data_IF_812797020923
#
_entry.id   IF_812797020923
#
_cell.length_a   1.000
_cell.length_b   1.000
_cell.length_c   1.000
_cell.angle_alpha   90.00
_cell.angle_beta   90.00
_cell.angle_gamma   90.00
#
_symmetry.space_group_name_H-M   'P 1'
#
loop_
_entity.id
_entity.type
_entity.pdbx_description
1 polymer ?
#
# COMPACT_ATOMS: atom_id res chain seq x y z
N UNK A 1 -16.36 10.14 -27.38
CA UNK A 1 -16.68 10.72 -25.80
C UNK A 1 -15.78 9.76 -25.51
N UNK A 2 -15.83 8.37 -25.76
CA UNK A 2 -14.98 7.17 -24.98
C UNK A 2 -13.65 7.24 -24.76
N UNK A 3 -13.20 8.12 -25.58
CA UNK A 3 -11.50 8.47 -25.74
C UNK A 3 -11.27 9.04 -24.56
N UNK A 4 -11.58 9.57 -23.32
CA UNK A 4 -11.09 10.26 -22.73
C UNK A 4 -10.93 9.56 -21.27
N UNK A 5 -10.52 8.07 -21.14
CA UNK A 5 -10.44 7.98 -19.61
C UNK A 5 -9.17 6.82 -19.73
N UNK A 6 -8.26 7.39 -20.65
CA UNK A 6 -7.05 6.78 -21.24
C UNK A 6 -6.13 6.91 -19.62
N UNK A 7 -6.07 7.35 -18.78
CA UNK A 7 -5.10 7.15 -17.93
C UNK A 7 -6.07 5.84 -16.97
N UNK A 8 -7.25 6.16 -16.61
CA UNK A 8 -7.68 4.56 -15.85
C UNK A 8 -7.53 3.40 -17.01
N UNK A 9 -7.38 3.62 -18.20
CA UNK A 9 -7.32 1.70 -19.10
C UNK A 9 -5.70 1.69 -18.53
N UNK A 10 -4.78 2.80 -18.72
CA UNK A 10 -3.29 2.30 -18.35
C UNK A 10 -3.42 2.21 -16.96
N UNK A 11 -4.35 2.76 -15.78
CA UNK A 11 -4.14 2.31 -14.66
C UNK A 11 -4.52 0.35 -14.51
N UNK A 12 -5.93 0.31 -15.30
CA UNK A 12 -6.50 -0.59 -15.17
C UNK A 12 -5.45 -2.05 -15.46
N UNK A 13 -4.84 -1.51 -16.70
CA UNK A 13 -3.60 -2.86 -16.86
C UNK A 13 -2.78 -2.51 -16.00
N UNK A 14 -2.14 -1.46 -15.71
CA UNK A 14 -0.75 -2.06 -14.22
C UNK A 14 -1.37 -2.53 -13.24
N UNK A 15 -2.59 -2.41 -12.99
CA UNK A 15 -3.54 -2.85 -11.68
C UNK A 15 -3.47 -4.29 -12.04
N UNK A 16 -3.96 -5.07 -12.91
CA UNK A 16 -4.14 -6.50 -13.49
C UNK A 16 -2.36 -7.18 -13.31
N UNK A 17 -1.37 -6.28 -14.37
CA UNK A 17 -0.09 -6.93 -14.10
C UNK A 17 0.45 -6.71 -12.88
N UNK A 18 0.15 -5.62 -11.93
CA UNK A 18 0.80 -6.08 -10.38
C UNK A 18 0.04 -6.73 -9.41
N UNK A 19 -0.95 -7.28 -9.91
CA UNK A 19 -1.94 -8.04 -8.92
C UNK A 19 -1.61 -9.79 -9.76
N UNK A 20 -1.17 -9.68 -11.02
CA UNK A 20 -0.01 -11.01 -11.36
C UNK A 20 0.58 -11.30 -11.00
N UNK A 21 1.78 -10.34 -10.69
CA UNK A 21 2.91 -10.31 -9.92
C UNK A 21 2.71 -10.65 -8.59
N UNK A 22 1.61 -9.91 -7.69
CA UNK A 22 1.99 -10.07 -6.50
C UNK A 22 1.11 -11.60 -6.29
N UNK A 23 -0.24 -12.26 -7.13
CA UNK A 23 0.02 -13.57 -7.08
C UNK A 23 0.92 -13.93 -7.25
N UNK A 24 1.37 -14.04 -7.89
CA UNK A 24 2.93 -14.70 -8.44
C UNK A 24 3.93 -15.44 -6.84
N UNK A 25 4.19 -14.24 -6.43
CA UNK A 25 4.51 -13.80 -5.48
C UNK A 25 4.20 -14.63 -4.02
N UNK A 26 3.02 -14.61 -3.97
CA UNK A 26 1.86 -15.09 -2.76
C UNK A 26 1.74 -16.93 -2.74
N UNK A 27 2.24 -17.27 -4.23
CA UNK A 27 2.44 -18.79 -4.75
C UNK A 27 3.47 -19.31 -4.43
N UNK A 28 4.45 -18.19 -4.42
CA UNK A 28 5.97 -19.06 -4.18
C UNK A 28 6.24 -18.70 -2.58
N UNK A 29 5.45 -17.83 -2.01
CA UNK A 29 5.54 -17.67 -0.45
C UNK A 29 5.24 -19.01 0.02
N UNK A 30 3.87 -19.08 -0.35
CA UNK A 30 3.16 -20.70 0.10
C UNK A 30 3.59 -21.63 -0.15
N UNK A 31 4.15 -21.69 -1.46
CA UNK A 31 5.23 -23.17 -1.62
C UNK A 31 6.38 -23.08 -0.79
N UNK A 32 7.00 -21.98 -0.67
CA UNK A 32 7.94 -22.00 0.66
C UNK A 32 7.94 -22.32 1.97
N UNK A 33 6.54 -21.83 2.15
CA UNK A 33 5.70 -21.95 3.81
C UNK A 33 5.61 -23.57 4.10
N UNK A 34 4.96 -24.72 2.62
CA UNK A 34 4.70 -25.51 2.74
C UNK A 34 6.30 -26.29 3.02
N UNK A 35 7.19 -26.17 2.31
CA UNK A 35 8.46 -26.63 2.11
C UNK A 35 9.53 -26.47 3.44
N UNK A 36 9.16 -25.25 4.12
CA UNK A 36 9.66 -25.18 5.44
C UNK A 36 9.24 -26.38 6.78
N UNK A 37 7.80 -26.98 6.43
CA UNK A 37 7.06 -27.79 6.91
C UNK A 37 7.49 -29.42 6.78
N UNK A 38 7.19 -29.54 4.87
CA UNK A 38 7.31 -30.69 4.71
C UNK A 38 8.92 -30.97 4.70
N UNK A 39 10.55 -30.68 4.97
CA UNK A 39 11.41 -30.90 4.99
C UNK A 39 11.89 -32.05 4.40
N UNK A 40 11.67 -31.22 2.62
CA UNK A 40 11.61 -32.21 1.36
C UNK A 40 13.37 -32.99 1.08
N UNK A 41 13.54 -34.36 0.79
CA UNK A 41 14.68 -34.68 0.71
C UNK A 41 15.45 -33.99 -0.61
N UNK A 42 16.85 -33.46 -0.05
CA UNK A 42 17.49 -32.51 -0.62
C UNK A 42 18.29 -33.21 -1.80
N UNK A 43 18.56 -34.29 -1.93
CA UNK A 43 18.89 -34.81 -3.21
C UNK A 43 18.04 -35.36 -4.49
N UNK A 44 16.70 -35.17 -3.58
CA UNK A 44 15.90 -35.49 -4.59
C UNK A 44 15.24 -33.91 -5.73
N UNK A 45 14.51 -33.98 -6.64
CA UNK A 45 13.74 -33.54 -8.05
C UNK A 45 13.38 -32.35 -6.99
N UNK A 46 12.63 -32.24 -5.65
CA UNK A 46 11.77 -31.54 -5.51
C UNK A 46 12.63 -30.95 -4.45
N UNK A 47 14.06 -31.39 -3.29
CA UNK A 47 14.80 -30.55 -2.43
C UNK A 47 15.61 -29.70 -3.61
N UNK A 48 15.92 -30.35 -4.56
CA UNK A 48 16.68 -28.91 -5.53
C UNK A 48 15.67 -27.94 -6.23
N UNK A 49 14.16 -28.00 -6.12
CA UNK A 49 13.08 -27.17 -6.75
C UNK A 49 13.15 -26.09 -4.77
N UNK A 50 13.16 -27.15 -4.66
CA UNK A 50 13.00 -26.12 -3.00
C UNK A 50 14.13 -25.20 -2.75
N UNK A 51 15.53 -25.33 -2.90
CA UNK A 51 16.12 -24.27 -2.53
C UNK A 51 16.77 -23.80 -3.42
N UNK A 52 16.19 -23.80 -5.15
CA UNK A 52 16.02 -22.47 -5.74
C UNK A 52 15.00 -21.71 -5.04
N UNK A 53 13.41 -22.17 -5.00
CA UNK A 53 12.92 -21.26 -4.76
C UNK A 53 13.56 -20.40 -3.15
N UNK A 54 13.86 -21.32 -2.28
CA UNK A 54 13.72 -20.78 -0.72
C UNK A 54 14.89 -19.49 -1.07
N UNK A 55 15.77 -19.52 -2.40
CA UNK A 55 17.02 -18.62 -2.89
C UNK A 55 16.02 -17.32 -3.37
N UNK A 56 15.48 -17.47 -4.47
CA UNK A 56 14.42 -16.75 -4.91
C UNK A 56 13.40 -15.79 -4.14
N UNK A 57 13.16 -15.99 -3.36
CA UNK A 57 12.19 -15.92 -1.74
C UNK A 57 12.68 -15.03 -0.48
N UNK A 58 14.39 -15.39 -0.55
CA UNK A 58 15.23 -15.18 0.94
C UNK A 58 14.98 -13.65 1.31
N UNK A 59 14.62 -12.84 -0.02
CA UNK A 59 15.29 -11.25 -0.06
C UNK A 59 14.04 -10.68 0.85
N UNK A 60 12.69 -11.33 0.42
CA UNK A 60 11.36 -10.83 1.27
C UNK A 60 11.55 -11.36 2.68
N UNK A 61 11.58 -12.96 2.96
CA UNK A 61 11.58 -13.39 3.75
C UNK A 61 12.62 -13.00 5.01
N UNK A 62 13.69 -12.55 4.81
CA UNK A 62 14.80 -12.11 5.64
C UNK A 62 14.24 -10.68 6.55
N UNK A 63 13.64 -10.05 5.85
CA UNK A 63 13.05 -8.57 6.58
C UNK A 63 11.69 -9.62 7.48
N UNK A 64 11.16 -10.04 6.85
CA UNK A 64 10.01 -10.71 7.83
C UNK A 64 10.68 -11.60 8.92
N UNK A 65 11.04 -12.66 9.00
CA UNK A 65 11.78 -13.19 9.74
C UNK A 65 12.72 -12.54 10.77
N UNK A 66 13.55 -11.19 10.45
CA UNK A 66 13.89 -10.57 12.01
C UNK A 66 13.18 -9.70 12.42
N UNK A 67 11.84 -9.27 11.36
CA UNK A 67 10.83 -8.78 12.65
C UNK A 67 10.03 -9.75 13.23
N UNK A 68 9.91 -10.93 13.35
CA UNK A 68 9.38 -12.06 13.94
C UNK A 68 10.61 -12.25 15.24
N UNK A 69 11.21 -12.73 14.62
CA UNK A 69 12.61 -13.27 15.79
C UNK A 69 12.77 -12.07 16.82
N UNK A 70 12.13 -10.83 16.46
CA UNK A 70 12.53 -9.50 17.36
C UNK A 70 11.42 -10.08 18.41
N UNK A 71 10.25 -9.68 17.77
CA UNK A 71 8.88 -10.40 18.91
C UNK A 71 8.63 -11.47 19.41
N UNK A 72 9.50 -12.43 19.54
CA UNK A 72 9.49 -13.99 20.11
C UNK A 72 8.50 -14.92 19.35
N UNK A 73 8.26 -14.79 18.18
CA UNK A 73 7.88 -15.94 17.30
C UNK A 73 8.22 -16.34 16.61
N UNK A 74 7.57 -17.63 16.10
CA UNK A 74 8.30 -18.70 15.47
C UNK A 74 8.81 -18.06 14.04
N UNK A 75 10.13 -18.16 13.18
CA UNK A 75 10.55 -17.30 12.02
C UNK A 75 10.02 -18.36 11.04
N UNK A 76 9.39 -19.59 10.81
CA UNK A 76 8.96 -20.70 10.02
C UNK A 76 8.00 -19.72 9.15
N UNK A 77 7.08 -18.72 10.49
CA UNK A 77 5.31 -18.13 9.68
C UNK A 77 6.39 -16.84 8.88
N UNK A 78 7.49 -16.79 8.80
CA UNK A 78 8.13 -15.71 8.05
C UNK A 78 7.27 -15.05 6.61
N UNK A 79 7.14 -16.22 5.68
CA UNK A 79 6.76 -15.88 4.48
C UNK A 79 4.78 -15.86 4.65
N UNK A 80 4.45 -15.82 5.53
CA UNK A 80 3.28 -15.03 6.00
C UNK A 80 3.34 -13.83 6.38
N UNK A 81 3.81 -13.23 6.89
CA UNK A 81 4.14 -12.09 7.21
C UNK A 81 4.50 -11.41 5.80
N UNK A 82 5.76 -12.07 4.97
CA UNK A 82 6.18 -11.06 3.86
C UNK A 82 5.05 -11.30 2.74
N UNK A 83 4.44 -12.06 3.00
CA UNK A 83 2.94 -12.15 2.10
C UNK A 83 2.23 -11.23 2.67
N UNK A 84 1.70 -11.04 3.58
CA UNK A 84 1.18 -9.48 4.42
C UNK A 84 1.69 -8.46 3.88
N UNK A 85 2.82 -8.00 3.92
CA UNK A 85 3.63 -7.05 3.37
C UNK A 85 3.61 -6.81 2.10
N UNK A 86 3.91 -7.61 1.60
CA UNK A 86 3.61 -7.24 0.09
C UNK A 86 2.21 -6.78 -0.26
N UNK A 87 1.38 -7.55 0.32
CA UNK A 87 -0.14 -7.44 -0.29
C UNK A 87 -0.35 -6.39 0.09
N UNK A 88 0.01 -5.70 1.32
CA UNK A 88 -0.25 -4.12 2.05
C UNK A 88 0.70 -3.14 1.11
N UNK A 89 2.00 -3.31 0.87
CA UNK A 89 2.69 -2.35 -0.57
C UNK A 89 2.54 -1.92 -1.41
N UNK A 90 1.81 -3.38 -2.07
CA UNK A 90 1.28 -3.40 -3.56
C UNK A 90 -0.61 -2.92 -3.15
N UNK A 91 -0.92 -3.11 -1.93
CA UNK A 91 -2.31 -2.11 -2.26
C UNK A 91 -2.54 -1.12 -2.24
N UNK A 92 -1.64 -0.19 -1.08
CA UNK A 92 -1.09 1.07 -1.16
C UNK A 92 -0.72 1.76 -2.47
N UNK A 93 0.46 1.06 -2.89
CA UNK A 93 1.25 1.56 -3.79
C UNK A 93 0.08 1.93 -5.19
N UNK A 94 -0.63 0.85 -5.69
CA UNK A 94 -1.58 0.89 -6.73
C UNK A 94 -3.00 1.54 -5.94
N UNK A 95 -3.31 1.94 -5.37
CA UNK A 95 -4.09 3.06 -4.35
C UNK A 95 -3.46 4.17 -4.81
N UNK A 96 -2.19 4.52 -5.15
CA UNK A 96 -1.70 5.88 -5.43
C UNK A 96 -2.13 5.90 -7.00
N UNK A 97 -1.61 5.15 -7.27
CA UNK A 97 -1.43 5.16 -9.07
C UNK A 97 -2.86 5.00 -9.30
N UNK A 98 -3.78 4.83 -8.80
CA UNK A 98 -5.45 4.45 -9.25
C UNK A 98 -6.16 6.00 -8.66
N UNK A 99 -5.39 6.68 -7.45
CA UNK A 99 -6.03 7.95 -7.43
C UNK A 99 -5.61 8.94 -8.44
N UNK A 100 -4.38 8.85 -8.48
CA UNK A 100 -3.71 10.24 -9.57
C UNK A 100 -4.50 9.83 -11.24
N UNK A 101 -4.59 8.15 -11.47
CA UNK A 101 -5.40 8.03 -12.65
C UNK A 101 -6.76 8.93 -12.71
N UNK A 102 -7.35 8.35 -11.95
CA UNK A 102 -8.68 9.01 -11.55
C UNK A 102 -9.11 10.21 -11.15
N UNK A 103 -8.11 10.88 -10.63
CA UNK A 103 -8.22 12.31 -10.74
C UNK A 103 -7.67 12.96 -11.84
N UNK A 104 -6.56 12.46 -12.70
CA UNK A 104 -6.29 13.13 -13.88
C UNK A 104 -7.54 13.17 -15.02
N UNK A 105 -8.08 12.00 -14.91
CA UNK A 105 -8.91 12.05 -15.90
C UNK A 105 -10.69 12.61 -15.76
N UNK A 106 -11.09 12.39 -14.64
CA UNK A 106 -12.17 13.32 -14.01
C UNK A 106 -11.61 14.49 -14.29
N UNK A 107 -10.66 15.21 -14.09
CA UNK A 107 -10.73 16.65 -14.41
C UNK A 107 -10.39 17.13 -15.30
N UNK A 108 -9.72 16.40 -16.64
CA UNK A 108 -9.95 16.42 -18.17
C UNK A 108 -11.58 16.37 -18.42
N UNK A 109 -11.90 14.83 -18.22
CA UNK A 109 -13.41 15.03 -18.64
C UNK A 109 -14.44 15.98 -18.19
N UNK A 110 -14.44 16.33 -16.81
CA UNK A 110 -15.26 17.27 -16.31
C UNK A 110 -14.22 19.30 -16.90
N UNK A 111 -13.51 19.17 -17.15
CA UNK A 111 -13.56 20.65 -18.00
C UNK A 111 -13.62 20.43 -19.76
N UNK A 112 -13.40 19.22 -20.54
CA UNK A 112 -14.04 19.43 -21.90
C UNK A 112 -15.66 19.81 -21.99
N UNK A 113 -16.35 19.06 -20.63
CA UNK A 113 -17.73 19.25 -20.31
C UNK A 113 -18.06 20.76 -20.22
N UNK A 114 -17.26 21.26 -19.94
CA UNK A 114 -17.36 22.50 -18.98
C UNK A 114 -18.31 22.84 -17.53
N UNK A 115 -17.69 21.24 -17.02
CA UNK A 115 -18.57 21.53 -15.88
C UNK A 115 -17.79 22.09 -14.53
N UNK A 116 -17.06 23.26 -14.49
CA UNK A 116 -16.52 23.77 -13.46
C UNK A 116 -16.70 23.44 -11.85
N UNK A 117 -17.92 22.99 -11.53
CA UNK A 117 -17.97 21.85 -10.44
C UNK A 117 -16.99 20.36 -10.12
N UNK A 118 -17.24 19.97 -10.98
CA UNK A 118 -16.85 18.68 -11.05
C UNK A 118 -15.13 18.85 -11.30
N UNK A 119 -14.73 19.60 -12.07
CA UNK A 119 -12.99 19.99 -11.92
C UNK A 119 -12.93 20.54 -10.30
N UNK A 120 -13.55 21.31 -9.61
CA UNK A 120 -13.03 21.52 -8.03
C UNK A 120 -13.25 19.96 -7.32
N UNK A 121 -14.40 19.46 -7.96
CA UNK A 121 -14.66 18.14 -7.11
C UNK A 121 -13.55 17.00 -7.46
N UNK A 122 -12.86 17.39 -8.40
CA UNK A 122 -11.62 16.18 -8.74
C UNK A 122 -10.52 16.79 -8.27
N UNK A 123 -9.99 17.91 -8.30
CA UNK A 123 -8.87 18.72 -7.50
C UNK A 123 -8.78 18.78 -5.78
N UNK A 124 -9.89 18.71 -5.63
CA UNK A 124 -10.12 18.38 -3.63
C UNK A 124 -10.22 16.91 -3.63
N UNK A 125 -10.20 16.04 -4.49
CA UNK A 125 -10.12 14.40 -4.47
C UNK A 125 -8.93 14.40 -4.22
N UNK A 126 -7.97 14.84 -5.62
CA UNK A 126 -6.63 14.67 -5.56
C UNK A 126 -6.11 15.55 -4.44
N UNK A 127 -5.96 16.03 -3.98
CA UNK A 127 -5.61 16.81 -2.72
C UNK A 127 -5.66 16.25 -1.21
N UNK A 128 -7.05 15.45 -1.22
CA UNK A 128 -7.13 14.21 -0.04
C UNK A 128 -6.63 13.21 -0.17
N UNK A 129 -5.98 12.80 -1.40
CA UNK A 129 -5.38 11.58 -2.10
C UNK A 129 -4.13 11.69 -1.94
N UNK A 130 -3.41 13.01 -2.19
CA UNK A 130 -2.07 13.52 -2.05
C UNK A 130 -1.62 13.47 -0.46
N UNK A 131 -2.48 14.04 0.57
CA UNK A 131 -2.73 14.12 1.94
C UNK A 131 -2.63 12.40 2.17
N UNK A 132 -3.42 11.35 1.69
CA UNK A 132 -3.08 9.89 2.37
C UNK A 132 -1.78 9.64 1.86
N UNK A 133 -1.53 9.61 0.72
CA UNK A 133 -0.02 9.52 0.84
C UNK A 133 0.79 9.79 1.84
N UNK A 134 0.85 11.14 1.97
CA UNK A 134 2.41 11.63 2.82
C UNK A 134 1.89 11.02 4.27
N UNK A 135 0.77 10.50 4.17
CA UNK A 135 0.18 9.59 5.34
C UNK A 135 1.25 8.32 5.48
N UNK A 136 0.77 7.71 4.62
CA UNK A 136 1.27 6.40 4.29
C UNK A 136 2.77 6.64 3.86
N UNK A 137 3.29 7.69 3.43
CA UNK A 137 5.12 7.96 3.10
C UNK A 137 5.34 7.97 4.45
N UNK A 138 5.03 9.04 5.55
CA UNK A 138 5.69 8.49 6.93
C UNK A 138 5.75 7.00 7.49
N UNK A 139 4.71 6.44 7.08
CA UNK A 139 4.49 5.11 8.15
C UNK A 139 5.62 4.12 7.52
N UNK A 140 5.72 4.10 5.77
CA UNK A 140 6.94 3.29 5.60
C UNK A 140 7.90 3.93 5.82
N UNK A 141 8.20 4.87 5.59
CA UNK A 141 9.87 5.18 5.82
C UNK A 141 9.82 5.22 7.62
N UNK A 142 9.29 5.02 8.11
CA UNK A 142 9.09 5.53 9.83
C UNK A 142 10.17 4.27 10.22
N UNK A 143 9.67 2.86 8.70
CA UNK A 143 10.93 1.40 9.32
C UNK A 143 12.25 1.76 8.65
N UNK A 144 12.83 2.46 8.18
CA UNK A 144 13.61 2.96 7.38
C UNK A 144 14.63 4.33 7.55
N UNK A 145 13.87 4.95 8.05
CA UNK A 145 14.81 6.39 8.12
C UNK A 145 14.12 7.01 9.88
N UNK A 146 15.28 7.62 10.05
CA UNK A 146 15.25 7.86 11.76
C UNK A 146 14.47 9.45 11.58
N UNK A 147 13.72 9.41 12.64
CA UNK A 147 12.58 10.90 13.00
C UNK A 147 13.64 12.04 12.15
N UNK A 148 14.91 12.05 12.42
CA UNK A 148 15.88 13.46 12.40
C UNK A 148 16.16 13.74 10.58
N UNK A 149 16.03 12.37 9.94
CA UNK A 149 15.74 12.72 8.67
C UNK A 149 15.12 13.61 7.84
N UNK A 150 15.23 14.72 7.52
CA UNK A 150 14.49 15.54 6.75
C UNK A 150 13.50 15.26 6.15
N UNK A 151 13.03 14.25 4.97
CA UNK A 151 12.22 13.58 4.67
C UNK A 151 11.39 13.33 5.67
N UNK A 152 11.24 12.65 6.39
CA UNK A 152 10.22 11.97 7.43
C UNK A 152 10.18 13.04 8.43
N UNK A 153 11.19 14.01 8.71
CA UNK A 153 10.33 15.10 9.45
C UNK A 153 9.92 16.50 8.75
N UNK A 154 9.81 16.47 7.51
CA UNK A 154 9.07 17.00 6.66
C UNK A 154 7.26 16.35 6.87
N UNK A 155 7.72 15.10 6.24
CA UNK A 155 6.56 13.92 6.31
C UNK A 155 5.87 14.50 7.91
N UNK A 156 6.44 14.30 9.11
CA UNK A 156 5.88 14.35 10.28
C UNK A 156 5.05 15.58 10.05
N UNK A 157 5.75 16.98 9.69
CA UNK A 157 5.30 18.13 9.79
C UNK A 157 4.35 18.30 9.33
N UNK A 158 3.99 18.08 8.06
CA UNK A 158 2.89 18.14 7.09
C UNK A 158 1.90 17.17 7.96
N UNK A 159 2.24 16.21 8.24
CA UNK A 159 1.17 15.35 8.66
C UNK A 159 0.67 14.93 10.07
N UNK A 160 1.20 15.99 11.15
CA UNK A 160 1.22 16.28 12.53
C UNK A 160 0.10 16.83 12.99
N UNK A 161 -0.88 18.31 12.02
CA UNK A 161 -2.14 19.08 12.21
C UNK A 161 -2.93 17.81 12.59
N UNK A 162 -3.08 16.73 11.59
CA UNK A 162 -4.15 15.99 11.41
C UNK A 162 -4.03 14.37 12.30
N UNK A 163 -2.78 14.08 12.34
CA UNK A 163 -2.53 12.81 12.94
C UNK A 163 -2.48 13.03 14.21
N UNK A 164 -2.38 14.24 15.08
CA UNK A 164 -1.79 14.29 16.11
C UNK A 164 -3.06 14.60 17.48
N UNK A 165 -4.35 14.99 16.91
CA UNK A 165 -5.92 14.71 17.23
C UNK A 165 -6.47 13.42 17.59
N UNK A 166 -5.90 12.56 16.09
CA UNK A 166 -6.12 11.31 16.67
C UNK A 166 -5.55 10.34 17.21
N UNK A 167 -4.05 10.77 17.46
CA UNK A 167 -3.52 10.12 18.28
C UNK A 167 -3.67 10.15 19.68
N UNK A 168 -3.97 11.20 20.14
CA UNK A 168 -4.49 11.64 21.70
C UNK A 168 -6.02 11.20 22.04
N UNK A 169 -6.15 10.54 20.84
CA UNK A 169 -7.84 10.23 21.28
C UNK A 169 -7.89 8.63 21.19
N UNK A 170 -6.77 7.72 20.48
CA UNK A 170 -7.16 6.26 20.46
C UNK A 170 -5.58 6.02 20.88
N UNK A 171 -5.49 5.65 22.33
CA UNK A 171 -4.72 5.14 23.28
C UNK A 171 -3.56 3.85 22.02
N UNK A 172 -1.99 4.41 22.27
CA UNK A 172 -1.47 3.11 21.07
C UNK A 172 -1.68 1.64 21.45
N UNK A 173 -1.90 0.99 20.58
CA UNK A 173 -1.79 -0.46 20.78
C UNK A 173 -0.01 -1.06 20.92
N UNK A 174 0.06 -1.45 21.92
CA UNK A 174 1.54 -1.56 21.98
C UNK A 174 2.48 -0.88 21.49
N UNK A 175 3.52 -1.19 20.50
CA UNK A 175 4.31 -0.29 20.24
C UNK A 175 4.27 0.02 18.53
N UNK A 176 2.14 -0.38 18.18
CA UNK A 176 1.84 -0.05 16.91
C UNK A 176 0.90 1.49 16.72
N UNK A 177 0.79 2.01 16.13
CA UNK A 177 0.46 3.77 16.03
C UNK A 177 -0.58 3.49 14.71
N UNK A 178 -1.91 2.72 15.16
CA UNK A 178 -2.94 2.36 14.67
C UNK A 178 -3.20 4.08 14.29
N UNK A 179 -3.65 5.02 14.55
CA UNK A 179 -3.94 6.25 14.06
C UNK A 179 -3.81 6.23 12.84
N UNK A 180 -2.71 6.10 12.16
CA UNK A 180 -2.78 6.31 10.76
C UNK A 180 -3.66 5.51 9.91
N UNK A 181 -4.01 4.11 10.30
CA UNK A 181 -4.89 3.84 9.52
C UNK A 181 -6.33 4.26 9.56
N UNK A 182 -7.01 4.53 10.71
CA UNK A 182 -8.29 5.52 11.14
C UNK A 182 -8.32 6.94 10.35
N UNK A 183 -6.79 7.53 10.31
CA UNK A 183 -6.75 8.56 9.67
C UNK A 183 -6.79 8.37 7.87
N UNK A 184 -6.06 7.61 7.51
CA UNK A 184 -6.63 7.15 6.17
C UNK A 184 -8.20 6.65 5.59
N UNK A 185 -8.54 5.80 6.30
CA UNK A 185 -10.11 5.19 6.84
C UNK A 185 -10.84 6.92 6.49
N UNK A 186 -10.84 8.16 7.16
CA UNK A 186 -11.60 9.25 7.07
C UNK A 186 -11.39 9.33 6.07
N UNK A 187 -10.24 10.19 5.53
CA UNK A 187 -9.83 10.73 4.20
C UNK A 187 -10.66 9.85 3.24
N UNK A 188 -10.49 8.71 3.04
CA UNK A 188 -10.86 7.76 1.90
C UNK A 188 -12.67 8.13 2.20
N UNK A 189 -13.07 8.22 3.14
CA UNK A 189 -14.76 8.46 3.41
C UNK A 189 -14.95 10.25 2.85
N UNK A 190 -13.92 10.57 3.29
CA UNK A 190 -14.07 12.40 2.68
C UNK A 190 -14.44 12.36 0.87
N UNK A 191 -12.98 11.75 0.70
CA UNK A 191 -13.18 11.57 -0.81
C UNK A 191 -14.45 11.11 -1.71
N UNK A 192 -14.99 10.19 -0.97
CA UNK A 192 -16.42 9.48 -1.38
C UNK A 192 -17.03 10.35 -1.10
N UNK A 193 -17.21 11.50 -0.12
CA UNK A 193 -18.10 11.92 -0.15
C UNK A 193 -18.58 13.56 -0.92
N UNK A 194 -16.75 13.45 -0.76
CA UNK A 194 -16.60 14.70 -1.96
C UNK A 194 -16.90 14.66 -3.77
N UNK A 195 -16.97 13.02 -3.91
CA UNK A 195 -17.19 12.60 -5.58
C UNK A 195 -18.96 12.85 -5.57
N UNK A 196 -19.75 12.24 -4.43
CA UNK A 196 -21.10 12.52 -4.35
C UNK A 196 -21.73 13.51 -4.23
N UNK A 197 -20.77 14.76 -3.72
CA UNK A 197 -21.42 15.95 -3.51
C UNK A 197 -21.39 16.92 -4.64
N UNK A 198 -19.57 16.72 -5.19
CA UNK A 198 -19.62 18.26 -6.36
C UNK A 198 -19.23 17.52 -7.59
N UNK A 199 -18.95 15.81 -7.95
CA UNK A 199 -18.95 15.52 -8.93
C UNK A 199 -20.39 14.50 -9.38
N UNK A 200 -21.39 14.52 -8.61
CA UNK A 200 -22.59 13.30 -8.81
C UNK A 200 -23.93 14.86 -8.62
N UNK A 201 -23.05 15.72 -8.45
CA UNK A 201 -24.16 16.86 -8.51
C UNK A 201 -24.51 16.95 -10.33
#
# INVERSE_FOLDING_TARGET
MQDLQIFTQVFIFIRYAVVAVVLAVILAMALRLLFNYLDPNPFGTVGRFSHWLKKQTDFLVESSASALGRGGFDTRLAPLVSILGIIVFAYFGLQLVGDVAFTLDGILLAATDGKFVKVIGYLLYGVLAVFSLFIIMRVIFSWFLNPINPLQAFLIRVTNPIMVPFQRIIPPLGMFDISPIIVIFLLNFLKTAVLGVLVNS
#
